data_IF_889002338331
#
_entry.id   IF_889002338331
#
_cell.length_a   1.000
_cell.length_b   1.000
_cell.length_c   1.000
_cell.angle_alpha   90.00
_cell.angle_beta   90.00
_cell.angle_gamma   90.00
#
_symmetry.space_group_name_H-M   'P 1'
#
loop_
_entity.id
_entity.type
_entity.pdbx_description
1 polymer ?
#
# COMPACT_ATOMS: atom_id res chain seq x y z
N UNK A 1 -10.10 28.23 -15.00
CA UNK A 1 -10.20 26.90 -15.77
C UNK A 1 -8.83 26.24 -14.73
N UNK A 2 -10.14 25.39 -14.37
CA UNK A 2 -8.31 24.88 -12.72
C UNK A 2 -8.34 23.27 -13.20
N UNK A 3 -9.00 22.51 -14.38
CA UNK A 3 -9.75 21.27 -14.37
C UNK A 3 -7.92 20.27 -14.85
N UNK A 4 -6.98 20.57 -15.24
CA UNK A 4 -5.54 20.21 -15.35
C UNK A 4 -5.15 19.61 -14.32
N UNK A 5 -5.03 20.45 -12.90
CA UNK A 5 -4.50 19.36 -11.66
C UNK A 5 -5.18 17.88 -11.25
N UNK A 6 -6.24 18.33 -11.55
CA UNK A 6 -6.97 17.18 -10.81
C UNK A 6 -6.95 15.59 -11.74
N UNK A 7 -6.92 15.87 -12.92
CA UNK A 7 -6.13 14.88 -13.71
C UNK A 7 -5.00 14.19 -13.53
N UNK A 8 -3.78 15.23 -13.28
CA UNK A 8 -2.80 14.09 -12.81
C UNK A 8 -2.96 13.82 -11.49
N UNK A 9 -3.54 14.50 -10.49
CA UNK A 9 -3.59 14.19 -9.51
C UNK A 9 -4.51 12.41 -8.96
N UNK A 10 -5.29 12.38 -10.35
CA UNK A 10 -5.98 11.53 -10.33
C UNK A 10 -5.32 9.92 -11.20
N UNK A 11 -4.40 10.34 -12.16
CA UNK A 11 -4.02 9.62 -12.91
C UNK A 11 -2.30 9.16 -11.66
N UNK A 12 -1.90 10.21 -10.62
CA UNK A 12 -0.91 9.73 -9.71
C UNK A 12 -1.55 8.49 -9.27
N UNK A 13 -3.00 8.64 -8.21
CA UNK A 13 -3.24 8.02 -7.13
C UNK A 13 -3.70 6.29 -7.80
N UNK A 14 -4.24 6.44 -9.10
CA UNK A 14 -4.13 5.58 -10.27
C UNK A 14 -3.18 4.38 -9.69
N UNK A 15 -1.93 4.80 -10.57
CA UNK A 15 -1.02 3.90 -10.24
C UNK A 15 -0.31 3.57 -8.75
N UNK A 16 -0.61 4.38 -7.97
CA UNK A 16 -0.28 3.54 -6.31
C UNK A 16 -1.34 2.24 -6.89
N UNK A 17 -2.97 2.81 -6.82
CA UNK A 17 -3.63 1.51 -6.77
C UNK A 17 -3.32 0.19 -8.00
N UNK A 18 -2.89 0.36 -8.72
CA UNK A 18 -2.16 -0.78 -9.52
C UNK A 18 -0.76 -1.33 -8.69
N UNK A 19 0.21 -0.74 -8.52
CA UNK A 19 1.09 -1.12 -7.87
C UNK A 19 0.57 -1.87 -6.65
N UNK A 20 -0.28 -1.65 -5.98
CA UNK A 20 -1.29 -2.40 -4.62
C UNK A 20 -1.70 -3.37 -5.01
N UNK A 21 -2.17 -3.59 -5.76
CA UNK A 21 -3.14 -4.96 -6.99
C UNK A 21 -1.52 -5.68 -7.12
N UNK A 22 -0.76 -5.69 -7.92
CA UNK A 22 0.21 -6.01 -8.43
C UNK A 22 1.12 -6.96 -6.81
N UNK A 23 1.27 -6.13 -5.77
CA UNK A 23 1.91 -6.35 -4.77
C UNK A 23 0.99 -7.45 -3.94
N UNK A 24 0.04 -7.16 -3.98
CA UNK A 24 -1.27 -7.97 -3.17
C UNK A 24 -1.12 -9.84 -3.72
N UNK A 25 -1.08 -9.64 -5.33
CA UNK A 25 -1.03 -10.58 -5.87
C UNK A 25 0.49 -11.79 -5.53
N UNK A 26 1.39 -10.79 -5.97
CA UNK A 26 3.00 -11.70 -5.57
C UNK A 26 2.44 -12.01 -3.80
N UNK A 27 2.08 -11.14 -2.85
CA UNK A 27 2.17 -11.47 -2.04
C UNK A 27 1.15 -12.90 -1.20
N UNK A 28 -0.06 -13.14 -2.33
CA UNK A 28 -1.19 -14.27 -2.12
C UNK A 28 -0.23 -15.44 -3.19
N UNK A 29 0.18 -15.45 -4.11
CA UNK A 29 1.09 -16.30 -4.38
C UNK A 29 1.85 -16.97 -4.09
N UNK A 30 3.30 -15.82 -3.15
CA UNK A 30 4.25 -16.39 -2.20
C UNK A 30 3.65 -17.27 -0.90
N UNK A 31 2.78 -16.45 -0.06
CA UNK A 31 1.96 -16.84 1.41
C UNK A 31 0.70 -16.88 1.42
N UNK A 32 -0.39 -16.76 0.54
CA UNK A 32 -1.68 -17.09 0.39
C UNK A 32 -2.38 -15.91 0.93
N UNK A 33 -3.78 -15.96 0.65
CA UNK A 33 -4.68 -15.07 0.44
C UNK A 33 -4.52 -14.34 2.06
N UNK A 34 -4.75 -14.90 3.17
CA UNK A 34 -5.25 -14.92 4.40
C UNK A 34 -3.75 -14.26 4.87
N UNK A 35 -2.81 -14.18 4.72
CA UNK A 35 -1.50 -13.46 5.40
C UNK A 35 -1.57 -11.83 4.19
N UNK A 36 -1.64 -12.12 3.23
CA UNK A 36 -1.29 -10.76 2.34
C UNK A 36 -2.69 -9.82 2.64
N UNK A 37 -4.12 -10.23 2.99
CA UNK A 37 -4.91 -9.79 3.71
C UNK A 37 -4.96 -8.98 5.00
N UNK A 38 -4.07 -9.97 5.45
CA UNK A 38 -3.49 -9.62 7.18
C UNK A 38 -2.35 -8.48 7.18
N UNK A 39 -1.55 -8.56 6.44
CA UNK A 39 -0.30 -7.60 6.41
C UNK A 39 -0.78 -6.23 5.99
N UNK A 40 -1.88 -6.15 4.42
CA UNK A 40 -2.11 -5.14 4.22
C UNK A 40 -3.13 -4.48 4.99
N UNK A 41 -4.15 -5.50 5.90
CA UNK A 41 -4.91 -4.51 6.44
C UNK A 41 -4.36 -3.58 8.03
N UNK A 42 -3.03 -4.76 8.08
CA UNK A 42 -1.69 -4.05 9.00
C UNK A 42 -1.44 -2.80 8.99
N UNK A 43 -0.94 -2.67 7.11
CA UNK A 43 -0.21 -1.51 7.06
C UNK A 43 -1.16 -0.37 6.72
N UNK A 44 -2.32 -0.78 6.65
CA UNK A 44 -3.37 0.86 6.72
C UNK A 44 -4.13 0.81 8.17
N UNK A 45 -3.38 0.14 8.90
CA UNK A 45 -3.86 0.69 10.45
C UNK A 45 -2.55 1.03 11.08
N UNK A 46 -1.25 0.82 10.76
CA UNK A 46 -0.23 1.80 10.57
C UNK A 46 -0.20 3.38 10.25
N UNK A 47 -0.73 3.20 9.15
CA UNK A 47 -1.49 4.68 8.53
C UNK A 47 -1.85 5.76 8.93
N UNK A 48 -3.09 4.97 9.37
CA UNK A 48 -4.20 5.54 10.40
C UNK A 48 -3.90 6.09 12.02
N UNK A 49 -2.77 5.08 12.66
CA UNK A 49 -2.33 5.62 14.00
C UNK A 49 -1.32 6.72 13.35
N UNK A 50 -0.43 6.81 12.45
CA UNK A 50 0.58 7.88 12.32
C UNK A 50 1.39 7.49 12.67
N UNK A 51 1.62 6.75 13.16
CA UNK A 51 3.25 5.87 13.29
C UNK A 51 3.96 5.59 12.78
N UNK A 52 5.23 6.32 12.25
CA UNK A 52 5.85 5.92 11.60
C UNK A 52 6.54 4.63 11.29
N UNK A 53 6.69 3.94 9.73
CA UNK A 53 7.21 2.96 9.83
C UNK A 53 8.67 2.70 10.26
N UNK A 54 9.21 3.23 11.45
CA UNK A 54 10.25 2.79 11.67
C UNK A 54 10.91 0.92 11.63
N UNK A 55 11.64 0.98 10.43
CA UNK A 55 12.32 -0.07 10.49
C UNK A 55 12.57 -0.69 11.59
N UNK A 56 11.58 -1.76 12.42
CA UNK A 56 12.38 -2.30 12.99
C UNK A 56 12.98 -3.54 12.33
N UNK A 57 14.27 -3.36 11.45
CA UNK A 57 15.40 -3.76 11.11
C UNK A 57 16.25 -3.43 11.79
N UNK A 58 15.53 -3.69 13.72
CA UNK A 58 16.96 -3.98 14.55
C UNK A 58 17.33 -5.24 14.77
N UNK A 59 18.00 -5.66 14.15
CA UNK A 59 19.09 -7.19 14.35
C UNK A 59 18.80 -7.82 15.77
N UNK A 60 18.20 -8.83 15.31
CA UNK A 60 18.66 -10.22 15.71
C UNK A 60 18.15 -11.62 15.38
#
# INVERSE_FOLDING_TARGET
>A
MSTDRSVSETESKDRFFVELAELSERMVAAHGKDFSMGALVLAARFIAENKPFERSAATQ
#
